data_IF_003450571310
#
_entry.id   IF_003450571310
#
_cell.length_a   1.000
_cell.length_b   1.000
_cell.length_c   1.000
_cell.angle_alpha   90.00
_cell.angle_beta   90.00
_cell.angle_gamma   90.00
#
_symmetry.space_group_name_H-M   'P 1'
#
loop_
_entity.id
_entity.type
_entity.pdbx_description
1 polymer ?
#
# COMPACT_ATOMS: atom_id res chain seq x y z
N UNK A 1 2.91 -15.25 3.99
CA UNK A 1 2.92 -14.15 3.85
C UNK A 1 2.86 -13.15 4.69
N UNK A 2 3.76 -11.94 5.36
CA UNK A 2 3.72 -11.44 6.65
C UNK A 2 2.39 -10.48 6.47
N UNK A 3 1.93 -10.24 7.83
CA UNK A 3 0.58 -9.27 7.90
C UNK A 3 0.93 -8.49 7.59
N UNK A 4 -0.10 -7.12 7.41
CA UNK A 4 0.07 -6.10 7.38
C UNK A 4 0.67 -5.11 8.52
N UNK A 5 0.52 -5.69 9.84
CA UNK A 5 0.83 -5.68 11.41
C UNK A 5 2.11 -5.51 11.22
N UNK A 6 2.39 -6.45 10.95
CA UNK A 6 3.58 -7.02 10.53
C UNK A 6 4.88 -6.28 9.99
N UNK A 7 4.50 -5.63 8.98
CA UNK A 7 4.71 -5.17 7.99
C UNK A 7 4.80 -3.42 8.37
N UNK A 8 4.25 -3.30 8.81
CA UNK A 8 3.95 -2.04 9.66
C UNK A 8 4.83 -1.87 10.78
N UNK A 9 5.24 -2.73 11.54
CA UNK A 9 6.32 -3.15 12.59
C UNK A 9 7.44 -2.71 12.15
N UNK A 10 7.88 -3.39 10.99
CA UNK A 10 9.17 -3.25 10.25
C UNK A 10 9.43 -2.11 9.56
N UNK A 11 8.61 -1.26 8.98
CA UNK A 11 8.34 -0.02 7.94
C UNK A 11 8.99 1.17 9.66
N UNK A 12 8.06 0.72 11.01
CA UNK A 12 8.68 1.56 12.03
C UNK A 12 9.57 1.44 12.72
N UNK A 13 10.54 0.18 12.64
CA UNK A 13 12.07 -0.06 12.89
C UNK A 13 13.25 0.33 11.88
N UNK A 14 12.64 0.30 10.78
CA UNK A 14 13.41 0.78 9.35
C UNK A 14 13.42 2.55 9.46
N UNK A 15 12.30 2.99 9.91
CA UNK A 15 12.54 4.92 9.90
C UNK A 15 13.07 5.00 11.28
N UNK A 16 13.71 4.03 12.05
CA UNK A 16 14.22 4.44 13.21
C UNK A 16 16.44 4.12 12.38
N UNK A 17 16.55 3.03 12.18
CA UNK A 17 17.56 2.92 11.49
C UNK A 17 18.23 3.89 10.50
N UNK A 18 17.06 4.25 9.82
CA UNK A 18 17.36 5.59 8.45
C UNK A 18 17.66 6.68 8.96
N UNK A 19 17.07 6.85 10.29
CA UNK A 19 16.88 8.47 10.66
C UNK A 19 18.78 8.37 12.15
N UNK A 20 19.13 6.98 12.46
CA UNK A 20 20.14 6.78 12.83
C UNK A 20 21.48 7.10 11.37
N UNK A 21 21.63 6.23 10.75
CA UNK A 21 22.70 6.27 9.89
C UNK A 21 22.65 7.80 8.71
N UNK A 22 21.41 8.39 8.72
CA UNK A 22 21.24 9.72 7.87
C UNK A 22 21.87 10.53 9.18
N UNK A 23 21.62 10.44 10.19
CA UNK A 23 22.67 11.64 11.53
C UNK A 23 23.84 11.31 11.67
N UNK A 24 24.35 9.49 11.27
CA UNK A 24 25.79 9.54 11.55
C UNK A 24 26.55 9.96 10.05
N UNK A 25 25.98 10.19 8.92
CA UNK A 25 26.45 10.24 7.74
C UNK A 25 26.21 11.75 7.37
N UNK A 26 25.59 12.54 7.66
CA UNK A 26 25.70 14.47 8.20
C UNK A 26 26.87 14.73 9.22
N UNK A 27 26.95 13.94 10.19
CA UNK A 27 28.05 14.60 11.24
C UNK A 27 28.95 13.87 10.78
N UNK A 28 29.64 12.74 10.15
CA UNK A 28 30.95 12.24 9.30
C UNK A 28 31.06 13.04 8.31
N UNK A 29 30.20 13.22 7.67
CA UNK A 29 30.03 13.20 5.72
C UNK A 29 30.63 12.03 5.03
N UNK A 30 30.15 10.83 5.89
CA UNK A 30 30.63 9.49 5.49
C UNK A 30 29.27 9.40 4.29
N UNK A 31 29.47 8.85 2.84
CA UNK A 31 29.05 8.65 2.27
C UNK A 31 28.01 7.59 1.90
N UNK A 32 29.34 6.55 2.85
CA UNK A 32 28.53 5.16 2.76
C UNK A 32 27.24 5.05 3.68
N UNK A 33 27.07 5.86 5.00
CA UNK A 33 25.85 5.88 5.97
C UNK A 33 24.66 6.78 5.32
N UNK A 34 25.20 7.76 4.22
CA UNK A 34 24.10 8.29 3.82
C UNK A 34 23.35 7.62 2.65
N UNK A 35 24.12 6.74 1.94
CA UNK A 35 23.80 5.84 1.11
C UNK A 35 22.86 4.58 1.54
N UNK A 36 23.29 4.04 2.73
CA UNK A 36 22.50 3.00 3.59
C UNK A 36 21.54 3.70 4.23
N UNK A 37 20.91 4.96 4.58
CA UNK A 37 19.94 5.71 4.86
C UNK A 37 19.15 6.04 3.87
N UNK A 38 19.69 5.87 2.53
CA UNK A 38 18.82 6.25 1.03
C UNK A 38 18.08 4.29 1.17
N UNK A 39 19.09 3.31 0.95
CA UNK A 39 18.68 2.04 0.66
C UNK A 39 17.71 1.93 1.63
N UNK A 40 17.48 2.26 2.96
CA UNK A 40 16.30 1.84 3.91
C UNK A 40 15.37 2.64 3.68
N UNK A 41 15.50 3.88 3.35
CA UNK A 41 14.06 4.81 2.39
C UNK A 41 13.46 3.95 1.29
N UNK A 42 14.64 3.34 0.61
CA UNK A 42 13.49 2.88 -0.86
C UNK A 42 12.84 1.50 -0.27
N UNK A 43 13.42 0.70 0.51
CA UNK A 43 13.22 -0.41 1.35
C UNK A 43 11.04 0.04 2.11
N UNK A 44 11.43 0.64 2.32
CA UNK A 44 10.35 1.57 3.77
C UNK A 44 9.25 2.03 1.98
N UNK A 45 9.55 2.63 1.35
CA UNK A 45 8.79 2.93 0.26
C UNK A 45 8.07 1.38 -0.63
N UNK A 46 8.77 0.40 -1.02
CA UNK A 46 8.63 -0.95 -1.60
C UNK A 46 7.25 -0.94 -0.53
N UNK A 47 7.65 -0.89 0.58
CA UNK A 47 6.42 -2.29 1.99
C UNK A 47 5.23 -1.00 2.06
N UNK A 48 5.80 -0.06 2.05
CA UNK A 48 4.11 1.29 2.23
C UNK A 48 3.35 1.10 0.90
N UNK A 49 3.85 0.38 0.05
CA UNK A 49 3.38 0.17 -1.54
C UNK A 49 2.75 -1.04 -1.54
N UNK A 50 3.50 -1.74 -0.89
CA UNK A 50 2.79 -3.20 -0.50
C UNK A 50 1.81 -3.24 0.58
N UNK A 51 1.77 -2.28 1.74
CA UNK A 51 0.53 -2.20 2.46
C UNK A 51 -0.78 -1.68 1.60
N UNK A 52 -0.48 -0.27 1.08
CA UNK A 52 -1.60 0.25 -0.18
C UNK A 52 -2.36 -0.85 -0.91
N UNK A 53 -1.33 -1.52 -1.31
CA UNK A 53 -1.70 -2.35 -2.13
C UNK A 53 -2.80 -3.62 -1.55
N UNK A 54 -1.69 -4.26 0.06
CA UNK A 54 -3.07 -5.19 0.03
C UNK A 54 -4.06 -4.61 1.09
N UNK A 55 -4.21 -3.69 1.77
CA UNK A 55 -5.05 -3.08 1.71
C UNK A 55 -6.15 -2.08 0.59
N UNK A 56 -5.92 -2.71 -0.77
CA UNK A 56 -6.24 -2.73 -2.17
C UNK A 56 -7.01 -4.12 -2.14
N UNK A 57 -6.12 -5.01 -2.00
CA UNK A 57 -6.25 -6.42 -1.82
C UNK A 57 -7.41 -7.17 -0.76
N UNK A 58 -7.61 -6.50 0.51
CA UNK A 58 -8.32 -6.74 1.78
C UNK A 58 -9.45 -5.45 1.18
N UNK A 59 -10.60 -6.33 0.46
CA UNK A 59 -11.75 -5.39 -0.48
C UNK A 59 -11.10 -5.17 -1.63
N UNK A 60 -10.59 -6.26 -2.35
CA UNK A 60 -10.51 -6.35 -4.16
C UNK A 60 -11.95 -6.82 -4.15
N UNK A 61 -12.31 -5.88 -4.77
CA UNK A 61 -13.97 -6.45 -5.92
C UNK A 61 -13.54 -6.62 -6.87
N UNK A 62 -13.44 -7.44 -7.77
CA UNK A 62 -13.28 -8.43 -8.96
C UNK A 62 -14.86 -8.31 -9.84
N UNK A 63 -14.19 -7.53 -11.15
CA UNK A 63 -15.19 -6.98 -11.81
C UNK A 63 -15.53 -8.10 -12.40
N UNK A 64 -16.59 -8.63 -12.33
CA UNK A 64 -17.90 -10.48 -12.87
C UNK A 64 -17.61 -10.72 -13.93
N UNK A 65 -17.59 -9.12 -14.87
CA UNK A 65 -17.54 -9.47 -16.63
C UNK A 65 -16.26 -10.28 -16.75
N UNK A 66 -15.13 -9.36 -16.79
CA UNK A 66 -13.84 -9.84 -16.82
C UNK A 66 -12.65 -9.96 -16.08
N UNK A 67 -12.78 -10.40 -14.54
CA UNK A 67 -12.09 -10.51 -13.61
C UNK A 67 -11.06 -9.84 -13.18
N UNK A 68 -11.19 -8.42 -13.98
CA UNK A 68 -10.37 -7.13 -13.48
C UNK A 68 -10.54 -6.71 -11.67
N UNK A 69 -9.75 -6.06 -11.00
CA UNK A 69 -9.59 -5.69 -10.00
C UNK A 69 -9.56 -4.05 -9.81
N UNK A 70 -8.95 -3.64 -10.83
CA UNK A 70 -9.12 -2.12 -10.93
C UNK A 70 -10.50 -1.26 -11.62
N UNK A 71 -10.93 -1.07 -10.40
CA UNK A 71 -12.76 -0.23 -10.26
C UNK A 71 -12.32 0.51 -9.75
N UNK A 72 -13.27 1.80 -10.36
CA UNK A 72 -13.68 3.41 -9.51
C UNK A 72 -15.20 3.37 -8.75
N UNK A 73 -14.47 3.92 -8.41
CA UNK A 73 -15.81 4.15 -7.44
C UNK A 73 -16.29 5.53 -7.97
N UNK A 74 -17.57 4.77 -8.27
CA UNK A 74 -18.93 5.79 -9.01
C UNK A 74 -19.98 6.60 -7.85
N UNK A 75 -20.01 6.18 -6.80
CA UNK A 75 -20.88 6.41 -5.54
C UNK A 75 -22.06 5.29 -5.11
N UNK A 76 -22.63 5.35 -4.30
CA UNK A 76 -23.45 4.38 -3.43
C UNK A 76 -25.00 3.95 -4.57
N UNK A 77 -25.65 2.73 -4.15
CA UNK A 77 -26.29 2.33 -4.36
C UNK A 77 -26.96 1.31 -3.07
N UNK A 78 -28.07 2.11 -2.80
CA UNK A 78 -28.88 1.47 -1.43
C UNK A 78 -28.31 1.00 -0.38
N UNK A 79 -27.30 1.78 -0.33
CA UNK A 79 -26.39 1.21 0.92
C UNK A 79 -25.08 0.65 0.39
N UNK A 80 -25.12 0.01 -0.78
CA UNK A 80 -24.10 -0.54 -1.05
C UNK A 80 -23.20 0.28 -1.99
N UNK A 81 -21.75 -0.13 -2.37
CA UNK A 81 -20.51 0.61 -3.00
C UNK A 81 -20.83 0.20 -4.34
N UNK A 82 -20.89 1.15 -5.17
CA UNK A 82 -21.34 1.89 -6.79
C UNK A 82 -19.90 1.55 -7.39
N UNK A 83 -19.67 0.53 -8.28
CA UNK A 83 -18.25 0.48 -8.93
C UNK A 83 -18.40 0.38 -10.36
N UNK A 84 -17.17 0.92 -11.36
CA UNK A 84 -17.34 1.30 -12.51
C UNK A 84 -15.74 0.37 -12.48
N UNK A 85 -15.86 -0.68 -13.95
CA UNK A 85 -14.37 -1.54 -14.19
C UNK A 85 -13.91 -0.76 -15.11
N UNK A 86 -12.82 -0.38 -15.08
CA UNK A 86 -11.71 0.35 -15.78
C UNK A 86 -11.18 -0.56 -17.15
N UNK A 87 -11.80 -1.64 -17.23
CA UNK A 87 -11.05 -2.17 -18.30
C UNK A 87 -12.22 -2.66 -19.08
N UNK A 88 -13.54 -3.18 -18.86
CA UNK A 88 -14.73 -3.37 -19.47
C UNK A 88 -15.84 -2.02 -19.77
N UNK A 89 -15.63 -1.19 -18.61
CA UNK A 89 -16.36 -0.34 -18.65
C UNK A 89 -17.60 -0.66 -17.57
N UNK A 90 -18.34 -2.07 -17.51
CA UNK A 90 -19.64 -2.66 -16.79
C UNK A 90 -19.35 -1.81 -15.36
N UNK A 91 -20.59 -1.46 -15.02
CA UNK A 91 -21.19 -0.88 -13.94
C UNK A 91 -21.75 -2.19 -13.21
N UNK A 92 -21.39 -2.02 -11.81
CA UNK A 92 -21.70 -2.81 -10.79
C UNK A 92 -22.11 -2.61 -9.36
N UNK A 93 -23.14 -3.04 -8.72
CA UNK A 93 -23.26 -2.60 -6.89
C UNK A 93 -22.57 -3.90 -6.09
N UNK A 94 -21.63 -3.89 -5.22
CA UNK A 94 -20.57 -4.55 -4.12
C UNK A 94 -21.70 -4.71 -3.22
N UNK A 95 -21.97 -5.71 -2.59
CA UNK A 95 -22.12 -5.75 -0.80
C UNK A 95 -21.71 -5.35 -0.03
N UNK A 96 -21.40 -4.46 0.66
CA UNK A 96 -20.29 -4.51 1.89
C UNK A 96 -21.23 -4.88 2.90
N UNK A 97 -21.36 -6.35 3.29
CA UNK A 97 -21.80 -6.49 4.51
C UNK A 97 -20.72 -6.64 5.17
N UNK A 98 -20.93 -5.70 6.49
CA UNK A 98 -20.12 -5.60 7.82
C UNK A 98 -20.43 -6.98 8.40
N UNK A 99 -20.29 -8.00 8.86
CA UNK A 99 -19.84 -8.97 9.46
C UNK A 99 -18.86 -8.79 10.58
#
# INVERSE_FOLDING_TARGET
MLSDEQLKTMISILREKEKHYYKIGVKEKDSFSQGFAAGIMECINVMEKIIKNSNRIIGRWICPGCGYTDLEHKGECKGNIYLKCTKCGKNFCVITKKD
#
